data_IF_858004614023
#
_entry.id   IF_858004614023
#
_cell.length_a   1.000
_cell.length_b   1.000
_cell.length_c   1.000
_cell.angle_alpha   90.00
_cell.angle_beta   90.00
_cell.angle_gamma   90.00
#
_symmetry.space_group_name_H-M   'P 1'
#
loop_
_entity.id
_entity.type
_entity.pdbx_description
1 polymer ?
#
# COMPACT_ATOMS: atom_id res chain seq x y z
N UNK A 1 -10.64 -22.30 -8.50
CA UNK A 1 -10.37 -20.77 -8.60
C UNK A 1 -10.04 -20.50 -10.45
N UNK A 2 -10.36 -19.38 -10.72
CA UNK A 2 -9.87 -19.01 -11.99
C UNK A 2 -8.96 -18.27 -11.60
N UNK A 3 -7.46 -18.79 -12.20
CA UNK A 3 -6.13 -18.14 -12.34
C UNK A 3 -6.62 -16.77 -13.03
N UNK A 4 -5.79 -15.71 -12.75
CA UNK A 4 -5.67 -14.18 -13.35
C UNK A 4 -4.86 -14.17 -14.31
N UNK A 5 -5.07 -13.58 -15.50
CA UNK A 5 -4.68 -13.75 -16.09
C UNK A 5 -3.02 -12.70 -15.68
N UNK A 6 -1.52 -13.10 -17.11
CA UNK A 6 -1.10 -12.03 -16.68
C UNK A 6 -1.49 -10.35 -16.51
N UNK A 7 -2.30 -10.14 -17.41
CA UNK A 7 -2.41 -8.80 -17.83
C UNK A 7 -3.46 -8.09 -16.76
N UNK A 8 -4.30 -9.15 -15.87
CA UNK A 8 -4.67 -8.98 -14.89
C UNK A 8 -4.28 -8.24 -13.76
N UNK A 9 -3.18 -9.32 -13.67
CA UNK A 9 -2.63 -9.13 -12.31
C UNK A 9 -1.08 -7.97 -12.44
N UNK A 10 -0.69 -7.40 -13.55
CA UNK A 10 -0.17 -6.23 -14.13
C UNK A 10 -0.83 -5.12 -13.93
N UNK A 11 -2.79 -5.25 -14.30
CA UNK A 11 -3.33 -3.96 -13.87
C UNK A 11 -3.52 -3.90 -12.33
N UNK A 12 -3.41 -5.10 -11.83
CA UNK A 12 -3.81 -4.86 -10.44
C UNK A 12 -2.33 -4.37 -9.30
N UNK A 13 -1.28 -4.97 -10.00
CA UNK A 13 -0.19 -4.13 -9.47
C UNK A 13 0.05 -2.43 -9.37
N UNK A 14 -0.30 -1.89 -10.77
CA UNK A 14 -0.42 -0.90 -11.20
C UNK A 14 -1.37 0.02 -10.19
N UNK A 15 -2.69 -0.73 -9.57
CA UNK A 15 -3.60 0.04 -9.18
C UNK A 15 -2.97 -0.02 -7.47
N UNK A 16 -1.74 -0.95 -6.89
CA UNK A 16 -1.91 -0.76 -6.23
C UNK A 16 -0.81 0.12 -5.80
N UNK A 17 0.23 0.48 -6.63
CA UNK A 17 1.20 1.76 -6.99
C UNK A 17 0.37 2.99 -6.81
N UNK A 18 -0.82 3.13 -7.64
CA UNK A 18 -1.46 4.44 -7.70
C UNK A 18 -2.09 5.00 -6.26
N UNK A 19 -2.70 3.89 -5.40
CA UNK A 19 -3.09 3.74 -4.08
C UNK A 19 -1.44 4.55 -3.39
N UNK A 20 -0.68 3.72 -3.32
CA UNK A 20 0.72 3.95 -2.26
C UNK A 20 0.78 5.64 -2.67
N UNK A 21 0.97 5.90 -3.80
CA UNK A 21 1.54 7.41 -4.26
C UNK A 21 0.22 8.42 -3.68
N UNK A 22 -1.20 7.66 -3.86
CA UNK A 22 -1.92 9.08 -3.09
C UNK A 22 -1.47 8.43 -1.71
N UNK A 23 -1.28 7.83 -0.90
CA UNK A 23 -1.33 7.91 0.13
C UNK A 23 0.46 8.51 0.97
N UNK A 24 1.41 8.71 -0.17
CA UNK A 24 2.46 9.41 0.40
C UNK A 24 2.11 11.02 0.00
N UNK A 25 1.49 11.34 -1.29
CA UNK A 25 0.59 12.23 -1.53
C UNK A 25 0.26 12.90 -0.49
N UNK A 26 -0.78 12.40 0.59
CA UNK A 26 -1.49 12.33 1.57
C UNK A 26 -0.80 12.78 2.95
N UNK A 27 0.16 12.24 3.22
CA UNK A 27 1.02 12.15 4.02
C UNK A 27 1.97 13.25 3.96
N UNK A 28 2.33 13.89 3.17
CA UNK A 28 3.09 15.03 2.50
C UNK A 28 4.64 15.09 1.70
N UNK A 29 4.77 13.56 1.03
CA UNK A 29 5.77 13.49 0.51
C UNK A 29 7.37 13.56 0.78
N UNK A 30 8.03 12.53 0.59
CA UNK A 30 9.64 12.87 0.17
C UNK A 30 10.24 12.60 1.93
N UNK A 31 9.47 12.40 2.84
CA UNK A 31 10.35 11.37 4.28
C UNK A 31 9.34 11.03 5.38
N UNK A 32 8.79 10.33 4.20
CA UNK A 32 7.83 9.09 4.99
C UNK A 32 7.64 7.75 4.48
N UNK A 33 8.31 6.83 5.04
CA UNK A 33 8.67 5.51 4.78
C UNK A 33 7.60 4.73 5.05
N UNK A 34 7.24 3.70 4.36
CA UNK A 34 6.50 2.88 4.23
C UNK A 34 7.10 1.40 5.38
N UNK A 35 6.06 1.27 6.24
CA UNK A 35 6.86 -0.09 7.34
C UNK A 35 5.47 -1.02 7.41
N UNK A 36 4.27 -0.51 7.31
CA UNK A 36 3.19 -1.58 7.67
C UNK A 36 1.95 -1.44 6.88
N UNK A 37 1.05 -1.68 6.33
CA UNK A 37 -0.08 -1.83 5.54
C UNK A 37 -0.82 -3.03 6.29
N UNK A 38 -2.19 -2.77 6.57
CA UNK A 38 -3.06 -3.63 7.24
C UNK A 38 -4.23 -3.34 6.52
N UNK A 39 -4.91 -4.85 5.83
CA UNK A 39 -5.96 -4.74 4.89
C UNK A 39 -7.24 -4.96 6.02
N UNK A 40 -8.48 -3.74 6.08
CA UNK A 40 -9.64 -4.06 7.14
C UNK A 40 -10.86 -4.38 5.64
N UNK A 41 -12.02 -4.30 6.36
CA UNK A 41 -13.17 -5.19 5.31
C UNK A 41 -13.15 -4.02 4.51
N UNK A 42 -12.97 -2.41 5.13
CA UNK A 42 -13.65 -2.09 3.82
C UNK A 42 -12.71 -0.59 3.76
N UNK A 43 -11.65 -1.02 4.12
CA UNK A 43 -10.20 0.11 4.09
C UNK A 43 -8.74 -0.38 4.12
N UNK A 44 -7.59 0.17 3.42
CA UNK A 44 -6.09 -0.26 3.64
C UNK A 44 -5.84 0.79 4.78
N UNK A 45 -5.30 0.15 5.78
CA UNK A 45 -4.20 1.09 6.84
C UNK A 45 -3.09 1.19 6.26
N UNK A 46 -2.25 2.54 6.00
CA UNK A 46 -1.12 2.92 5.94
C UNK A 46 -0.05 3.24 6.58
N UNK A 47 0.90 2.59 7.06
CA UNK A 47 1.53 3.26 8.18
C UNK A 47 3.26 3.70 7.93
N UNK A 48 3.36 4.83 8.04
CA UNK A 48 4.49 5.63 7.71
C UNK A 48 4.91 6.02 8.83
N UNK A 49 6.80 5.99 8.74
CA UNK A 49 7.42 6.68 9.47
C UNK A 49 8.59 7.40 8.83
N UNK A 50 8.13 8.91 9.68
CA UNK A 50 8.78 10.43 9.08
C UNK A 50 10.92 9.79 9.56
N UNK A 51 11.50 9.74 7.93
CA UNK A 51 13.13 9.63 8.30
C UNK A 51 13.23 11.13 8.65
N UNK A 52 13.42 11.28 10.11
CA UNK A 52 13.75 12.52 10.12
C UNK A 52 14.80 11.90 11.77
N UNK A 53 15.00 13.24 12.39
CA UNK A 53 15.97 12.25 13.52
C UNK A 53 14.80 12.88 15.13
N UNK A 54 13.29 13.02 14.60
CA UNK A 54 12.20 12.94 15.90
C UNK A 54 11.41 11.40 14.57
N UNK A 55 11.31 10.47 15.47
CA UNK A 55 10.72 9.64 14.77
C UNK A 55 9.09 10.01 15.76
N UNK A 56 8.09 10.15 14.12
CA UNK A 56 7.10 10.02 13.81
C UNK A 56 6.00 9.22 13.59
N UNK A 57 4.70 8.69 13.52
CA UNK A 57 4.21 7.79 13.20
C UNK A 57 3.06 8.61 12.22
N UNK A 58 2.58 8.04 10.83
CA UNK A 58 1.61 8.42 10.60
C UNK A 58 0.49 7.48 10.02
N UNK A 59 -0.92 7.45 10.14
CA UNK A 59 -1.33 6.10 9.40
C UNK A 59 -2.45 6.77 8.90
N UNK A 60 -2.76 7.04 7.52
CA UNK A 60 -3.16 6.78 6.27
C UNK A 60 -4.25 5.54 5.62
N UNK A 61 -5.28 6.12 6.53
CA UNK A 61 -6.87 5.38 5.72
C UNK A 61 -6.91 5.44 4.27
N UNK A 62 -7.04 4.36 3.38
CA UNK A 62 -7.49 4.07 1.97
C UNK A 62 -8.82 3.57 1.96
N UNK A 63 -9.88 4.36 2.20
CA UNK A 63 -11.55 3.79 2.38
C UNK A 63 -12.15 3.65 1.14
N UNK A 64 -11.55 2.37 1.01
CA UNK A 64 -12.27 1.67 0.02
C UNK A 64 -11.50 -0.06 -0.35
N UNK A 65 -12.59 -1.04 -0.05
CA UNK A 65 -12.93 -2.45 -0.35
C UNK A 65 -12.20 -2.83 -1.79
N UNK A 66 -11.12 -3.27 -1.22
CA UNK A 66 -10.34 -4.44 -2.20
C UNK A 66 -11.02 -6.64 -1.90
N UNK A 67 -11.36 -6.51 -2.96
CA UNK A 67 -11.66 -7.82 -2.81
C UNK A 67 -10.57 -9.27 -2.93
N UNK A 68 -11.17 -9.56 -1.98
CA UNK A 68 -10.38 -10.42 -1.00
C UNK A 68 -9.44 -11.78 -2.09
N UNK A 69 -9.82 -11.98 -3.07
CA UNK A 69 -9.28 -12.73 -4.31
C UNK A 69 -8.21 -11.52 -4.81
N UNK A 70 -8.54 -10.45 -4.58
CA UNK A 70 -7.27 -9.23 -5.11
C UNK A 70 -6.04 -9.09 -4.08
N UNK A 71 -6.46 -9.24 -3.05
CA UNK A 71 -5.28 -8.82 -1.91
C UNK A 71 -4.57 -9.10 -1.71
N UNK A 72 -3.66 -10.54 -1.87
CA UNK A 72 -2.86 -11.14 -2.02
C UNK A 72 -1.81 -10.83 -3.17
N UNK A 73 -1.87 -10.25 -4.24
CA UNK A 73 -1.40 -9.17 -4.91
C UNK A 73 -1.07 -7.96 -4.30
N UNK A 74 -1.59 -7.09 -3.96
CA UNK A 74 -1.80 -6.17 -3.57
C UNK A 74 -0.48 -5.74 -2.08
N UNK A 75 -0.68 -6.85 -1.52
CA UNK A 75 0.21 -7.76 -0.20
C UNK A 75 1.57 -7.54 -0.67
N UNK A 76 1.64 -8.15 -1.72
CA UNK A 76 2.87 -8.76 -2.01
C UNK A 76 3.93 -7.57 -2.83
N UNK A 77 2.86 -6.53 -3.35
CA UNK A 77 3.36 -5.27 -3.86
C UNK A 77 3.87 -4.52 -2.76
N UNK A 78 2.86 -4.41 -1.58
CA UNK A 78 3.22 -3.46 -0.47
C UNK A 78 4.54 -4.08 0.71
N UNK A 79 4.97 -4.97 0.37
CA UNK A 79 5.62 -6.15 1.27
C UNK A 79 6.70 -5.90 0.71
N UNK A 80 7.29 -5.96 -1.21
CA UNK A 80 8.48 -5.31 -1.31
C UNK A 80 8.86 -4.13 -1.45
N UNK A 81 7.97 -3.36 -1.26
CA UNK A 81 7.88 -1.77 -1.24
C UNK A 81 8.38 -1.59 0.57
N UNK A 82 8.29 -2.26 1.67
CA UNK A 82 8.61 -2.32 2.53
C UNK A 82 9.99 -2.59 2.65
N UNK A 83 10.39 -3.92 2.14
CA UNK A 83 11.53 -4.50 1.77
C UNK A 83 12.80 -3.92 0.92
N UNK A 84 12.87 -3.34 0.18
CA UNK A 84 13.40 -2.78 -0.91
C UNK A 84 13.97 -0.64 -0.74
N UNK A 85 13.54 -0.12 0.73
CA UNK A 85 13.96 1.26 0.99
C UNK A 85 14.99 0.64 2.17
#
# INVERSE_FOLDING_TARGET
>A
MNELSKQQKDNLRLQAESILNSVYSTAGESVFQLVDVDFKEDSIDFVLYLLNDTTFKVTVSYNRKIDKEYQPIFKEFYEEKIEHE
#
